data_IF_727732446608
#
_entry.id   IF_727732446608
#
_cell.length_a   1.000
_cell.length_b   1.000
_cell.length_c   1.000
_cell.angle_alpha   90.00
_cell.angle_beta   90.00
_cell.angle_gamma   90.00
#
_symmetry.space_group_name_H-M   'P 1'
#
loop_
_entity.id
_entity.type
_entity.pdbx_description
1 polymer ?
#
# COMPACT_ATOMS: atom_id res chain seq x y z
N UNK A 1 2.49 14.98 -2.56
CA UNK A 1 1.61 14.12 -1.45
C UNK A 1 0.86 13.66 -0.93
N UNK A 2 0.63 12.79 -2.14
CA UNK A 2 -0.59 11.17 -2.57
C UNK A 2 0.31 10.21 -1.44
N UNK A 3 1.41 10.21 -1.45
CA UNK A 3 1.88 9.05 -0.70
C UNK A 3 1.38 9.06 0.98
N UNK A 4 1.66 10.38 1.61
CA UNK A 4 1.74 10.27 2.97
C UNK A 4 -0.04 10.27 2.96
N UNK A 5 -0.93 10.47 2.08
CA UNK A 5 -2.36 10.71 2.01
C UNK A 5 -2.77 8.72 2.25
N UNK A 6 -2.13 8.01 1.15
CA UNK A 6 -2.07 6.76 1.47
C UNK A 6 -1.89 6.09 2.32
N UNK A 7 -0.74 5.84 2.73
CA UNK A 7 -0.12 5.78 3.86
C UNK A 7 -1.16 6.09 5.13
N UNK A 8 -1.44 6.92 5.97
CA UNK A 8 -1.99 7.63 6.78
C UNK A 8 -3.12 7.17 6.40
N UNK A 9 -4.87 6.74 5.40
CA UNK A 9 -5.68 6.09 5.25
C UNK A 9 -5.21 4.85 5.34
N UNK A 10 -4.00 3.84 5.31
CA UNK A 10 -4.23 2.63 5.51
C UNK A 10 -4.03 2.52 7.15
N UNK A 11 -3.34 3.16 7.50
CA UNK A 11 -2.67 3.64 9.10
C UNK A 11 -4.49 3.45 9.71
N UNK A 12 -5.24 4.47 9.37
CA UNK A 12 -6.32 4.76 10.35
C UNK A 12 -7.16 4.27 9.57
N UNK A 13 -8.01 3.44 8.58
CA UNK A 13 -9.35 3.16 8.38
C UNK A 13 -9.39 1.80 8.58
N UNK A 14 -10.41 1.38 8.87
CA UNK A 14 -10.46 0.04 8.58
C UNK A 14 -10.16 -1.18 7.14
N UNK A 15 -10.13 -2.61 7.52
CA UNK A 15 -9.72 -3.31 6.50
C UNK A 15 -10.56 -3.36 5.69
N UNK A 16 -12.04 -2.96 5.77
CA UNK A 16 -12.83 -3.11 4.95
C UNK A 16 -13.21 -1.71 4.47
N UNK A 17 -12.74 -0.47 4.87
CA UNK A 17 -12.20 0.83 4.05
C UNK A 17 -11.27 0.80 3.36
N UNK A 18 -10.18 0.24 3.77
CA UNK A 18 -9.21 0.34 2.83
C UNK A 18 -9.68 -0.46 1.44
N UNK A 19 -10.00 -1.54 1.23
CA UNK A 19 -10.75 -2.43 0.36
C UNK A 19 -11.32 -1.41 -0.50
N UNK A 20 -12.47 -0.85 0.11
CA UNK A 20 -13.35 0.38 -0.60
C UNK A 20 -12.49 1.21 -1.33
N UNK A 21 -11.49 1.92 -0.93
CA UNK A 21 -11.06 2.89 -1.37
C UNK A 21 -10.07 2.01 -2.09
N UNK A 22 -9.33 1.29 -1.87
CA UNK A 22 -8.10 0.54 -3.02
C UNK A 22 -9.13 0.15 -4.77
N UNK A 23 -10.51 0.25 -4.48
CA UNK A 23 -11.55 -0.15 -5.92
C UNK A 23 -11.37 0.88 -6.30
N UNK A 24 -11.43 2.26 -5.81
CA UNK A 24 -11.78 3.73 -6.28
C UNK A 24 -10.84 3.59 -7.04
N UNK A 25 -9.54 3.26 -7.23
CA UNK A 25 -8.29 3.36 -7.58
C UNK A 25 -8.46 2.01 -8.74
N UNK A 26 -8.93 1.28 -9.07
CA UNK A 26 -8.67 0.07 -9.73
C UNK A 26 -7.67 -1.07 -9.32
N UNK A 27 -7.53 -0.85 -7.88
CA UNK A 27 -6.69 -1.39 -7.23
C UNK A 27 -7.50 -3.13 -6.17
N UNK A 28 -7.94 -3.75 -6.66
CA UNK A 28 -8.87 -4.71 -6.08
C UNK A 28 -8.41 -5.68 -5.29
N UNK A 29 -8.21 -4.89 -3.97
CA UNK A 29 -7.44 -5.85 -2.70
C UNK A 29 -8.81 -6.63 -2.13
N UNK A 30 -8.29 -7.62 -1.72
CA UNK A 30 -9.49 -8.59 -0.82
C UNK A 30 -9.15 -8.27 0.70
N UNK A 31 -10.00 -8.76 1.16
CA UNK A 31 -9.79 -8.07 2.83
C UNK A 31 -8.68 -9.06 3.65
N UNK A 32 -7.87 -10.67 3.21
CA UNK A 32 -7.13 -11.43 3.65
C UNK A 32 -6.13 -10.56 3.13
N UNK A 33 -5.47 -10.00 1.42
CA UNK A 33 -4.52 -8.86 0.80
C UNK A 33 -4.67 -8.09 2.12
N UNK A 34 -5.78 -7.47 2.06
CA UNK A 34 -5.27 -5.98 3.25
C UNK A 34 -4.86 -6.19 4.66
N UNK A 35 -5.57 -7.15 5.31
CA UNK A 35 -4.92 -7.75 6.68
C UNK A 35 -3.64 -8.13 6.34
N UNK A 36 -3.06 -9.15 5.62
CA UNK A 36 -1.70 -9.14 5.51
C UNK A 36 -0.60 -8.05 5.55
N UNK A 37 -1.08 -7.26 4.89
CA UNK A 37 -0.73 -5.69 4.47
C UNK A 37 -0.38 -4.85 5.74
N UNK A 38 -1.17 -5.17 6.61
CA UNK A 38 -1.77 -4.43 7.62
C UNK A 38 -0.43 -4.12 8.90
N UNK A 39 0.00 -5.46 9.16
CA UNK A 39 1.67 -5.72 9.82
C UNK A 39 3.03 -4.87 8.81
N UNK A 40 2.66 -4.84 7.60
CA UNK A 40 3.81 -4.57 6.89
C UNK A 40 3.66 -2.87 6.95
N UNK A 41 2.58 -2.26 6.68
CA UNK A 41 2.79 -0.83 6.96
C UNK A 41 3.12 -0.33 8.56
N UNK A 42 3.28 -0.69 9.50
CA UNK A 42 3.71 -0.76 10.64
C UNK A 42 5.39 -0.62 10.50
N UNK A 43 5.92 -1.49 9.83
CA UNK A 43 7.17 -1.10 9.52
C UNK A 43 7.64 0.11 8.50
N UNK A 44 6.47 0.81 7.76
CA UNK A 44 6.54 1.91 6.83
C UNK A 44 7.40 2.86 7.59
N UNK A 45 8.48 3.11 7.56
CA UNK A 45 9.18 4.41 8.23
C UNK A 45 8.82 5.62 7.39
N UNK A 46 8.66 6.69 8.28
CA UNK A 46 8.77 7.92 7.54
C UNK A 46 9.98 8.62 6.70
N UNK A 47 11.11 8.01 7.24
CA UNK A 47 12.57 8.01 7.13
C UNK A 47 12.03 8.00 4.73
N UNK A 48 11.30 6.39 5.04
CA UNK A 48 11.39 5.99 3.27
C UNK A 48 10.77 7.20 2.28
N UNK A 49 9.77 8.19 2.75
CA UNK A 49 9.63 9.27 1.84
C UNK A 49 11.28 9.61 1.52
N UNK A 50 11.92 9.93 2.01
CA UNK A 50 13.35 10.24 1.76
C UNK A 50 14.19 9.52 1.32
N UNK A 51 14.33 8.30 2.23
CA UNK A 51 15.31 7.16 1.63
C UNK A 51 14.96 6.48 -0.12
N UNK A 52 13.43 6.60 -0.10
CA UNK A 52 12.52 5.02 -0.43
C UNK A 52 12.19 4.09 0.13
N UNK A 53 11.41 3.73 -0.87
CA UNK A 53 10.60 2.21 -0.20
C UNK A 53 11.82 1.31 -0.42
N UNK A 54 11.86 0.52 0.81
CA UNK A 54 13.21 -0.41 0.31
C UNK A 54 12.80 -2.00 -0.55
N UNK A 55 13.83 -2.38 -1.69
CA UNK A 55 13.29 -3.38 -2.35
C UNK A 55 12.74 -4.68 -1.66
N UNK A 56 13.55 -4.55 -0.38
CA UNK A 56 12.56 -5.92 0.23
C UNK A 56 11.27 -5.59 0.84
N UNK A 57 10.95 -4.71 0.95
CA UNK A 57 9.50 -4.46 1.59
C UNK A 57 8.52 -4.28 0.10
N UNK A 58 8.82 -4.41 -0.44
CA UNK A 58 8.37 -4.06 -2.02
C UNK A 58 8.13 -5.84 -2.52
N UNK A 59 8.78 -6.66 -2.25
CA UNK A 59 8.93 -7.77 -2.25
C UNK A 59 8.17 -8.42 -1.70
N UNK A 60 7.86 -8.49 -0.44
CA UNK A 60 7.01 -8.70 0.84
C UNK A 60 5.70 -8.44 0.06
N UNK A 61 4.92 -6.97 0.30
CA UNK A 61 4.50 -6.76 -0.99
C UNK A 61 3.78 -7.24 -1.78
N UNK A 62 4.72 -7.44 -3.05
CA UNK A 62 4.36 -8.46 -4.33
C UNK A 62 3.86 -10.04 -3.65
N UNK A 63 4.50 -10.31 -2.81
CA UNK A 63 4.01 -11.69 -2.67
C UNK A 63 2.69 -11.82 -1.72
N UNK A 64 2.11 -10.54 -1.67
CA UNK A 64 1.05 -10.86 -1.23
C UNK A 64 -0.09 -10.26 -1.86
N UNK A 65 -0.02 -9.31 -2.82
CA UNK A 65 -0.98 -8.55 -3.84
C UNK A 65 -0.42 -8.77 -4.99
N UNK A 66 0.58 -9.79 -5.29
CA UNK A 66 0.64 -9.67 -7.20
C UNK A 66 1.07 -8.91 -7.21
N UNK A 67 2.53 -9.02 -8.39
CA UNK A 67 2.83 -7.99 -9.05
C UNK A 67 1.99 -6.94 -10.05
N UNK A 68 0.89 -7.37 -10.44
CA UNK A 68 0.21 -6.82 -11.19
C UNK A 68 -0.63 -5.70 -10.35
N UNK A 69 -0.80 -5.83 -8.95
CA UNK A 69 -1.56 -4.87 -8.22
C UNK A 69 -0.69 -4.12 -7.79
N UNK A 70 0.61 -4.46 -7.25
CA UNK A 70 1.29 -3.58 -6.89
C UNK A 70 2.00 -2.70 -7.72
N UNK A 71 1.94 -3.26 -9.35
CA UNK A 71 2.49 -1.98 -9.95
C UNK A 71 1.51 -0.51 -10.12
N UNK A 72 0.18 -1.31 -10.21
CA UNK A 72 -0.50 -0.11 -9.94
C UNK A 72 -0.84 0.85 -8.98
N UNK A 73 -0.34 0.01 -7.70
CA UNK A 73 -0.35 0.65 -6.01
C UNK A 73 0.88 1.74 -6.54
N UNK A 74 1.83 1.11 -7.11
CA UNK A 74 3.07 2.15 -7.24
C UNK A 74 2.96 3.03 -8.27
N UNK A 75 2.25 3.46 -9.29
CA UNK A 75 1.65 3.87 -9.91
C UNK A 75 1.06 4.64 -9.82
N UNK A 76 0.55 4.83 -8.93
CA UNK A 76 -0.85 5.56 -7.71
C UNK A 76 0.33 6.51 -6.97
N UNK A 77 1.11 5.86 -6.06
CA UNK A 77 2.09 6.82 -5.18
C UNK A 77 3.13 7.39 -6.21
N UNK A 78 3.34 6.86 -7.35
CA UNK A 78 4.44 7.81 -8.55
C UNK A 78 3.87 8.84 -8.85
N UNK A 79 2.95 8.98 -9.28
CA UNK A 79 1.77 10.07 -9.71
C UNK A 79 2.09 11.07 -9.01
N UNK A 80 2.84 11.92 -9.33
CA UNK A 80 3.31 13.60 -9.04
C UNK A 80 1.79 14.08 -9.11
#
# INVERSE_FOLDING_TARGET
MKQVEFIEQFLTKSDKEIVKFARQYDIDLTLEEVQRLRPLSQKASITWLITGIPNSFLKEVESIIGKKKLKKLLKYLENY
#
